data_IF_649906332242
#
_entry.id   IF_649906332242
#
_cell.length_a   1.000
_cell.length_b   1.000
_cell.length_c   1.000
_cell.angle_alpha   90.00
_cell.angle_beta   90.00
_cell.angle_gamma   90.00
#
_symmetry.space_group_name_H-M   'P 1'
#
loop_
_entity.id
_entity.type
_entity.pdbx_description
1 polymer ?
#
# COMPACT_ATOMS: atom_id res chain seq x y z
N UNK A 1 -24.11 19.81 42.78
CA UNK A 1 -25.26 18.86 42.15
C UNK A 1 -23.85 17.82 41.21
N UNK A 2 -23.78 16.58 41.66
CA UNK A 2 -23.05 15.24 40.86
C UNK A 2 -23.74 15.61 39.55
N UNK A 3 -23.23 15.38 38.73
CA UNK A 3 -23.31 15.62 37.22
C UNK A 3 -23.60 13.69 37.21
N UNK A 4 -24.85 12.95 36.46
CA UNK A 4 -24.97 11.56 36.86
C UNK A 4 -24.19 10.81 35.70
N UNK A 5 -23.33 9.95 36.31
CA UNK A 5 -22.31 8.92 35.53
C UNK A 5 -23.04 7.96 34.62
N UNK A 6 -23.59 8.51 33.06
CA UNK A 6 -24.04 7.87 32.10
C UNK A 6 -23.31 7.68 31.38
N UNK A 7 -22.35 7.34 31.30
CA UNK A 7 -21.61 6.41 29.86
C UNK A 7 -22.37 5.41 29.75
N UNK A 8 -22.55 4.58 28.37
CA UNK A 8 -22.72 3.94 27.85
C UNK A 8 -22.52 2.86 28.00
N UNK A 9 -23.04 1.55 28.62
CA UNK A 9 -22.38 0.26 28.61
C UNK A 9 -21.62 0.21 26.98
N UNK A 10 -20.60 -0.30 26.97
CA UNK A 10 -20.13 -0.87 26.19
C UNK A 10 -20.63 -1.86 25.06
N UNK A 11 -21.92 -1.76 24.55
CA UNK A 11 -22.41 -2.90 23.63
C UNK A 11 -21.25 -3.50 23.11
N UNK A 12 -20.80 -4.91 24.27
CA UNK A 12 -20.13 -6.33 23.63
C UNK A 12 -21.21 -6.51 22.48
N UNK A 13 -20.61 -6.28 20.91
CA UNK A 13 -20.79 -6.63 19.63
C UNK A 13 -20.20 -7.87 19.76
N UNK A 14 -20.86 -9.20 20.43
CA UNK A 14 -20.67 -10.53 19.45
C UNK A 14 -20.26 -10.40 18.22
N UNK A 15 -19.25 -10.09 17.59
CA UNK A 15 -19.33 -10.39 16.33
C UNK A 15 -19.38 -11.68 15.86
N UNK A 16 -20.12 -12.42 15.55
CA UNK A 16 -20.22 -13.84 14.73
C UNK A 16 -19.20 -14.04 13.94
N UNK A 17 -18.37 -15.03 14.27
CA UNK A 17 -17.83 -15.12 13.50
C UNK A 17 -18.56 -15.35 11.93
N UNK A 18 -18.57 -14.71 10.96
CA UNK A 18 -18.94 -14.77 9.58
C UNK A 18 -18.02 -15.94 9.16
N UNK A 19 -18.64 -17.01 8.88
CA UNK A 19 -18.44 -18.41 8.37
C UNK A 19 -17.69 -17.88 7.07
N UNK A 20 -16.66 -17.55 6.89
CA UNK A 20 -16.22 -17.49 5.57
C UNK A 20 -15.84 -18.69 4.55
N UNK A 21 -17.30 -19.17 3.61
CA UNK A 21 -16.92 -20.17 3.07
C UNK A 21 -15.45 -20.51 2.32
N UNK A 22 -15.02 -21.62 3.03
CA UNK A 22 -13.59 -22.00 2.36
C UNK A 22 -14.02 -21.84 0.77
N UNK A 23 -12.69 -21.46 0.04
CA UNK A 23 -12.83 -21.32 -1.21
C UNK A 23 -12.75 -22.37 -2.26
N UNK A 24 -14.16 -22.71 -2.52
CA UNK A 24 -14.18 -23.84 -3.59
C UNK A 24 -13.30 -23.76 -4.59
N UNK A 25 -12.20 -22.52 -4.63
CA UNK A 25 -11.39 -22.56 -5.51
C UNK A 25 -10.46 -23.62 -6.40
N UNK A 26 -10.33 -24.23 -7.32
CA UNK A 26 -8.85 -24.47 -7.45
C UNK A 26 -7.71 -23.47 -7.23
N UNK A 27 -6.87 -24.00 -7.27
CA UNK A 27 -5.79 -23.06 -6.63
C UNK A 27 -5.55 -22.33 -8.22
N UNK A 28 -5.17 -21.34 -8.36
CA UNK A 28 -4.76 -20.67 -9.56
C UNK A 28 -3.51 -21.04 -9.84
N UNK A 29 -2.59 -22.01 -9.87
CA UNK A 29 -1.26 -22.81 -10.28
C UNK A 29 -1.50 -24.48 -10.58
N UNK A 30 -0.75 -24.53 -11.35
CA UNK A 30 -0.60 -25.73 -11.98
C UNK A 30 -0.26 -26.68 -10.67
N UNK A 31 -1.37 -27.71 -10.68
CA UNK A 31 -1.01 -29.13 -10.19
C UNK A 31 0.53 -29.66 -9.76
N UNK A 32 1.06 -29.47 -9.16
CA UNK A 32 2.47 -29.89 -8.62
C UNK A 32 3.62 -28.60 -8.16
N UNK A 33 2.91 -27.68 -8.41
CA UNK A 33 3.60 -26.32 -7.64
C UNK A 33 4.29 -26.32 -6.84
N UNK A 34 4.91 -26.11 -5.99
CA UNK A 34 5.75 -26.25 -5.16
C UNK A 34 5.46 -24.25 -4.10
N UNK A 35 4.26 -25.08 -3.20
CA UNK A 35 3.77 -23.77 -2.49
C UNK A 35 4.38 -23.82 -1.20
N UNK A 36 4.55 -22.48 -0.47
CA UNK A 36 4.79 -22.06 0.67
C UNK A 36 3.55 -21.32 1.43
N UNK A 37 3.34 -21.63 2.80
CA UNK A 37 2.55 -21.03 3.51
C UNK A 37 3.28 -20.13 4.18
N UNK A 38 2.83 -18.33 4.05
CA UNK A 38 3.53 -17.42 4.33
C UNK A 38 2.51 -16.33 4.93
N UNK A 39 2.50 -15.27 5.49
CA UNK A 39 2.41 -14.43 5.46
C UNK A 39 1.99 -13.51 4.55
N UNK A 40 0.94 -12.52 4.46
CA UNK A 40 0.75 -10.94 3.41
C UNK A 40 1.49 -10.57 3.56
N UNK A 41 1.83 -9.79 4.74
CA UNK A 41 3.52 -9.24 4.84
C UNK A 41 4.29 -9.67 4.51
N UNK A 42 5.44 -11.26 4.81
CA UNK A 42 6.45 -11.60 4.24
C UNK A 42 5.77 -11.87 2.77
N UNK A 43 5.09 -11.95 2.46
CA UNK A 43 5.18 -12.33 0.34
C UNK A 43 5.03 -11.17 -0.39
N UNK A 44 4.20 -10.26 0.65
CA UNK A 44 4.93 -8.59 -0.31
C UNK A 44 6.21 -8.02 0.00
N UNK A 45 7.05 -7.95 0.74
CA UNK A 45 8.06 -8.09 1.33
C UNK A 45 9.17 -8.76 0.55
N UNK A 46 9.14 -10.00 -0.12
CA UNK A 46 9.83 -10.64 -0.62
C UNK A 46 9.28 -10.33 -2.19
N UNK A 47 8.19 -10.36 -2.78
CA UNK A 47 7.56 -9.74 -3.72
C UNK A 47 8.67 -8.07 -4.12
N UNK A 48 8.70 -7.42 -3.18
CA UNK A 48 9.48 -6.41 -3.39
C UNK A 48 10.84 -6.33 -3.61
N UNK A 49 11.57 -7.28 -2.72
CA UNK A 49 12.69 -7.87 -2.74
C UNK A 49 13.57 -8.16 -4.03
N UNK A 50 12.62 -9.35 -4.35
CA UNK A 50 12.68 -9.96 -5.58
C UNK A 50 12.85 -8.82 -7.13
N UNK A 51 11.72 -8.28 -7.03
CA UNK A 51 11.68 -6.74 -7.97
C UNK A 51 13.07 -5.99 -8.05
N UNK A 52 13.11 -5.57 -6.75
CA UNK A 52 14.22 -4.80 -6.73
C UNK A 52 15.63 -5.48 -7.09
N UNK A 53 15.73 -6.47 -6.89
CA UNK A 53 16.92 -7.72 -7.23
C UNK A 53 17.08 -7.68 -8.51
N UNK A 54 16.00 -8.23 -9.45
CA UNK A 54 15.81 -8.31 -10.78
C UNK A 54 16.34 -6.73 -11.64
N UNK A 55 15.44 -5.77 -11.62
CA UNK A 55 15.70 -4.47 -11.87
C UNK A 55 15.84 -3.33 -10.62
N UNK A 56 16.94 -2.63 -11.09
CA UNK A 56 17.92 -1.41 -10.51
C UNK A 56 16.92 -0.25 -10.55
N UNK A 57 16.29 -0.34 -11.73
CA UNK A 57 15.04 0.88 -11.40
C UNK A 57 14.16 0.88 -10.35
N UNK A 58 13.96 -0.12 -9.71
CA UNK A 58 12.54 -0.55 -8.81
C UNK A 58 13.23 -0.02 -7.62
N UNK A 59 12.63 0.29 -6.95
CA UNK A 59 12.95 1.37 -5.72
C UNK A 59 11.36 1.61 -4.95
N UNK A 60 11.93 1.70 -3.47
CA UNK A 60 10.28 1.65 -2.23
C UNK A 60 10.93 3.56 -1.89
N UNK A 61 9.35 4.07 -1.79
CA UNK A 61 9.69 5.51 -1.14
C UNK A 61 8.62 5.47 -0.46
N UNK A 62 8.19 6.19 0.66
CA UNK A 62 6.96 6.25 1.82
C UNK A 62 7.48 6.99 2.99
N UNK A 63 6.46 7.31 3.97
CA UNK A 63 6.97 7.74 5.46
C UNK A 63 7.09 6.16 6.23
N UNK A 64 8.22 6.37 6.33
CA UNK A 64 8.73 5.22 7.91
C UNK A 64 9.47 4.14 7.19
N UNK A 65 9.54 3.89 5.66
CA UNK A 65 9.79 2.54 5.29
C UNK A 65 11.18 2.13 5.31
N UNK A 66 12.34 3.15 5.63
CA UNK A 66 13.15 2.60 5.76
C UNK A 66 13.82 2.64 7.03
N UNK A 67 14.18 3.15 7.84
CA UNK A 67 14.99 3.25 9.00
C UNK A 67 13.65 2.37 10.30
N UNK A 68 12.17 2.94 10.15
CA UNK A 68 11.50 2.43 10.85
C UNK A 68 10.61 0.62 10.11
N UNK A 69 11.16 0.50 9.00
CA UNK A 69 10.77 -0.66 8.51
C UNK A 69 9.45 -0.98 7.65
N UNK A 70 8.95 0.44 8.31
CA UNK A 70 7.08 0.46 7.65
C UNK A 70 6.60 0.09 8.97
N UNK A 71 5.13 0.84 9.21
CA UNK A 71 4.59 0.83 10.27
C UNK A 71 3.93 -0.93 10.50
N UNK A 72 3.70 -1.67 9.44
CA UNK A 72 3.39 -2.96 9.72
C UNK A 72 4.80 -3.93 9.10
N UNK A 73 6.04 -3.24 9.50
CA UNK A 73 6.72 -3.84 8.97
C UNK A 73 7.23 -4.75 7.31
N UNK A 74 6.65 -4.30 6.36
CA UNK A 74 6.50 -4.87 5.14
C UNK A 74 7.92 -4.52 4.51
N UNK A 75 8.89 -3.91 4.94
CA UNK A 75 9.92 -3.35 4.71
C UNK A 75 11.24 -3.55 5.57
N UNK A 76 11.28 -4.52 6.44
CA UNK A 76 11.90 -4.96 6.98
C UNK A 76 12.76 -5.10 6.34
N UNK A 77 14.33 -5.05 6.72
CA UNK A 77 15.30 -5.35 6.37
C UNK A 77 15.66 -4.48 5.23
N UNK A 78 14.83 -4.20 4.38
CA UNK A 78 15.03 -3.95 3.07
C UNK A 78 15.86 -2.41 2.78
N UNK A 79 16.49 -2.07 3.62
CA UNK A 79 17.02 -0.45 3.80
C UNK A 79 18.42 -1.07 3.62
N UNK A 80 18.65 -2.24 4.88
CA UNK A 80 20.20 -2.85 5.32
C UNK A 80 20.57 -3.54 3.95
N UNK A 81 19.52 -4.50 3.00
CA UNK A 81 19.62 -4.83 1.63
C UNK A 81 20.47 -4.00 0.68
N UNK A 82 19.49 -3.28 0.19
CA UNK A 82 19.09 -2.02 -0.62
C UNK A 82 19.78 -0.84 -0.66
N UNK A 83 19.87 -0.44 0.72
CA UNK A 83 20.83 0.91 0.66
C UNK A 83 19.51 1.97 0.64
N UNK A 84 20.14 3.34 1.17
CA UNK A 84 19.46 4.43 1.23
C UNK A 84 18.55 4.63 -0.15
N UNK A 85 19.37 4.76 -1.19
CA UNK A 85 19.38 5.09 -2.42
C UNK A 85 17.80 4.12 -2.60
N UNK A 86 17.57 2.75 -2.56
CA UNK A 86 16.39 2.25 -3.18
C UNK A 86 15.33 2.06 -1.97
N UNK A 87 15.74 2.28 -1.07
CA UNK A 87 14.80 2.73 0.05
C UNK A 87 14.75 4.11 0.97
N UNK A 88 13.51 4.95 0.09
CA UNK A 88 14.09 6.19 0.73
C UNK A 88 12.77 6.78 2.04
N UNK A 89 13.18 6.91 2.74
CA UNK A 89 11.85 7.50 4.23
C UNK A 89 11.65 9.02 3.49
N UNK A 90 10.63 9.44 3.41
CA UNK A 90 10.06 10.70 3.13
C UNK A 90 9.60 11.41 4.09
N UNK A 91 9.06 12.54 4.02
CA UNK A 91 8.30 12.92 4.98
C UNK A 91 6.98 13.11 5.09
N UNK A 92 6.07 13.51 6.09
CA UNK A 92 4.61 13.38 6.04
C UNK A 92 4.27 14.16 5.28
N UNK A 93 4.08 14.36 3.54
CA UNK A 93 3.79 14.57 2.79
C UNK A 93 3.09 13.69 1.58
N UNK A 94 1.56 13.34 1.42
CA UNK A 94 1.62 11.72 0.49
C UNK A 94 1.69 12.84 -0.56
N UNK A 95 0.62 14.01 -1.24
CA UNK A 95 0.34 14.40 -2.09
C UNK A 95 2.25 15.05 -2.72
N UNK A 96 3.04 15.29 -1.54
CA UNK A 96 4.37 15.55 -2.36
C UNK A 96 5.03 14.66 -2.96
N UNK A 97 5.47 13.49 -1.86
CA UNK A 97 6.05 12.06 -2.54
C UNK A 97 5.56 11.65 -3.44
N UNK A 98 4.36 11.20 -3.30
CA UNK A 98 3.08 10.97 -4.68
C UNK A 98 3.63 11.40 -6.02
N UNK A 99 3.60 12.58 -5.64
CA UNK A 99 3.91 13.42 -7.31
C UNK A 99 5.64 13.63 -7.59
N UNK A 100 6.47 13.09 -6.58
CA UNK A 100 8.35 12.79 -7.26
C UNK A 100 7.88 11.33 -7.31
N UNK A 101 7.14 10.47 -7.09
CA UNK A 101 7.20 8.75 -7.37
C UNK A 101 6.70 9.41 -8.87
N UNK A 102 5.63 9.75 -9.29
CA UNK A 102 4.70 9.78 -10.68
C UNK A 102 6.10 10.59 -11.39
N UNK A 103 7.05 11.51 -11.48
CA UNK A 103 7.84 12.08 -11.68
C UNK A 103 8.73 11.30 -12.19
N UNK A 104 9.26 10.50 -11.13
CA UNK A 104 10.52 9.32 -11.27
C UNK A 104 10.29 8.29 -11.94
N UNK A 105 8.56 7.64 -12.19
CA UNK A 105 8.43 6.80 -13.35
C UNK A 105 7.89 7.60 -14.40
N UNK A 106 8.07 8.83 -14.50
CA UNK A 106 7.98 9.57 -16.13
C UNK A 106 9.23 9.36 -16.43
N UNK A 107 10.14 9.55 -15.72
CA UNK A 107 11.64 9.68 -15.99
C UNK A 107 12.53 8.29 -15.72
N UNK A 108 11.66 7.29 -16.37
CA UNK A 108 12.16 5.75 -16.59
C UNK A 108 12.24 4.83 -15.35
N UNK A 109 12.38 5.78 -13.92
CA UNK A 109 12.14 4.70 -12.78
C UNK A 109 10.90 3.86 -12.28
N UNK A 110 10.69 3.03 -11.55
CA UNK A 110 9.82 1.76 -11.32
C UNK A 110 9.67 2.35 -10.04
N UNK A 111 9.17 3.64 -9.42
CA UNK A 111 8.49 3.39 -8.15
C UNK A 111 7.56 2.49 -7.09
N UNK A 112 8.08 2.23 -6.17
CA UNK A 112 6.85 1.47 -5.31
C UNK A 112 6.79 2.48 -3.93
N UNK A 113 5.49 3.33 -4.41
CA UNK A 113 5.09 4.39 -3.61
C UNK A 113 3.86 3.90 -1.84
N UNK A 114 4.59 3.49 -1.03
CA UNK A 114 4.26 3.52 -0.12
C UNK A 114 3.64 4.44 0.58
N UNK A 115 1.66 4.39 1.14
CA UNK A 115 1.04 4.99 1.98
C UNK A 115 1.12 4.17 3.14
N UNK A 116 1.64 5.01 4.67
CA UNK A 116 1.58 4.29 5.46
C UNK A 116 0.17 3.58 5.96
N UNK A 117 -1.34 4.24 5.79
CA UNK A 117 -2.22 3.75 5.11
C UNK A 117 -2.90 4.07 4.05
N UNK A 118 -3.56 3.03 3.31
CA UNK A 118 -3.94 3.80 1.76
C UNK A 118 -4.90 4.70 1.94
N UNK A 119 -5.42 5.07 3.34
CA UNK A 119 -7.02 5.92 3.91
C UNK A 119 -5.88 7.36 3.43
N UNK A 120 -4.91 7.62 3.77
CA UNK A 120 -4.14 8.95 2.94
C UNK A 120 -3.38 9.20 2.11
N UNK A 121 -3.54 8.28 1.18
CA UNK A 121 -3.35 8.10 -0.77
C UNK A 121 -5.10 9.14 -1.09
N UNK A 122 -5.86 9.50 -0.44
CA UNK A 122 -6.68 10.65 -0.94
C UNK A 122 -5.95 11.76 -0.51
N UNK A 123 -5.30 11.99 -0.36
CA UNK A 123 -4.38 13.51 -0.24
C UNK A 123 -3.25 13.51 -1.82
N UNK A 124 -3.17 12.29 -2.46
CA UNK A 124 -2.72 12.58 -3.49
C UNK A 124 -3.27 11.66 -4.65
N UNK A 125 -4.46 12.04 -4.58
CA UNK A 125 -5.46 11.27 -5.42
C UNK A 125 -5.60 12.06 -6.74
N UNK A 126 -5.21 12.95 -7.20
CA UNK A 126 -5.13 13.79 -8.33
C UNK A 126 -3.89 12.72 -8.59
N UNK A 127 -2.41 12.81 -8.32
CA UNK A 127 -1.38 12.24 -8.55
C UNK A 127 -1.55 10.77 -9.30
N UNK A 128 -2.45 10.07 -8.52
CA UNK A 128 -2.88 8.74 -9.15
C UNK A 128 -4.19 8.61 -10.19
N UNK A 129 -4.57 9.23 -10.17
CA UNK A 129 -5.60 9.31 -10.77
C UNK A 129 -5.21 10.25 -12.59
N UNK A 130 -4.76 11.36 -12.16
CA UNK A 130 -4.45 12.45 -13.15
C UNK A 130 -2.72 11.78 -13.90
N UNK A 131 -2.01 12.14 -13.00
CA UNK A 131 -0.71 12.22 -13.28
C UNK A 131 -0.72 10.60 -13.97
N UNK A 132 -0.77 10.29 -12.81
CA UNK A 132 0.17 8.21 -12.98
C UNK A 132 -1.25 8.09 -13.87
N UNK A 133 -2.24 7.45 -13.74
CA UNK A 133 -3.13 6.75 -14.63
C UNK A 133 -3.51 7.07 -16.22
N UNK A 134 -3.54 8.55 -16.45
CA UNK A 134 -4.12 9.48 -17.25
C UNK A 134 -3.20 9.90 -18.34
N UNK A 135 -1.68 9.41 -17.70
CA UNK A 135 -0.92 10.74 -18.74
C UNK A 135 -0.40 9.73 -19.78
N UNK A 136 -0.27 8.63 -19.95
CA UNK A 136 0.29 8.04 -20.79
C UNK A 136 -0.99 8.14 -22.35
N UNK A 137 -2.75 7.91 -22.14
CA UNK A 137 -3.53 8.57 -22.95
C UNK A 137 -3.30 9.96 -22.92
N UNK A 138 -2.97 11.05 -22.41
CA UNK A 138 -2.87 12.37 -22.95
C UNK A 138 -2.00 12.72 -23.38
N UNK A 139 -1.14 11.70 -23.23
CA UNK A 139 0.53 11.90 -24.64
C UNK A 139 0.58 11.13 -25.46
N UNK A 140 -0.68 10.46 -25.80
CA UNK A 140 -0.68 10.28 -27.27
C UNK A 140 -0.16 8.64 -26.87
N UNK A 141 0.03 8.08 -26.10
CA UNK A 141 0.98 7.01 -25.50
C UNK A 141 2.91 7.01 -25.32
N UNK A 142 2.97 8.42 -25.24
CA UNK A 142 4.33 8.87 -25.14
C UNK A 142 5.15 8.71 -23.61
N UNK A 143 4.37 8.62 -23.12
CA UNK A 143 4.87 9.19 -21.19
C UNK A 143 3.69 8.04 -20.48
N UNK A 144 4.73 7.06 -19.83
CA UNK A 144 4.02 6.50 -19.07
C UNK A 144 4.75 6.41 -17.87
N UNK A 145 3.75 5.86 -16.76
CA UNK A 145 4.13 5.64 -15.17
C UNK A 145 3.99 4.30 -14.49
N UNK A 146 5.20 4.06 -15.08
CA UNK A 146 5.33 2.45 -14.36
C UNK A 146 5.75 2.30 -13.02
N UNK A 147 4.84 2.57 -12.50
CA UNK A 147 4.56 2.20 -10.94
C UNK A 147 3.62 1.42 -10.16
N UNK A 148 4.01 1.20 -8.87
CA UNK A 148 2.57 0.82 -8.09
C UNK A 148 2.57 2.16 -6.39
N UNK A 149 1.37 1.83 -6.44
CA UNK A 149 0.59 2.67 -5.09
C UNK A 149 0.23 1.60 -4.26
N UNK A 150 0.84 1.62 -2.73
CA UNK A 150 0.27 0.52 -1.92
C UNK A 150 0.12 0.75 -0.58
N UNK A 151 -0.55 0.15 0.41
CA UNK A 151 -0.71 0.79 1.68
C UNK A 151 -1.60 0.07 2.56
N UNK A 152 -1.80 -0.19 3.46
CA UNK A 152 -2.88 -1.26 4.39
C UNK A 152 -4.24 -0.43 4.10
N UNK A 153 -5.51 -1.12 4.31
CA UNK A 153 -6.26 -0.72 3.92
C UNK A 153 -7.70 -1.48 4.69
N UNK A 154 -9.05 -0.92 4.98
CA UNK A 154 -10.02 -1.06 5.63
C UNK A 154 -9.81 -0.84 7.51
N UNK A 155 -10.07 -2.05 7.87
CA UNK A 155 -10.32 -2.03 9.56
C UNK A 155 -9.18 -1.81 10.11
N UNK A 156 -7.49 -2.60 9.40
CA UNK A 156 -6.23 -1.82 9.60
C UNK A 156 -5.94 -2.28 11.45
N UNK A 157 -5.12 -0.73 12.10
CA UNK A 157 -5.63 -1.08 13.30
C UNK A 157 -6.19 -0.32 14.16
N UNK A 158 -7.46 -0.28 13.58
CA UNK A 158 -8.83 0.13 14.79
C UNK A 158 -8.86 1.50 14.81
N UNK A 159 -7.54 2.61 14.51
CA UNK A 159 -7.52 3.37 15.21
C UNK A 159 -8.13 4.83 14.87
N UNK A 160 -9.91 4.23 14.20
CA UNK A 160 -11.05 5.38 13.89
C UNK A 160 -10.90 6.20 12.58
N UNK A 161 -11.57 6.71 12.50
CA UNK A 161 -12.60 6.90 11.50
C UNK A 161 -11.85 7.45 10.17
N UNK A 162 -10.35 8.45 10.27
CA UNK A 162 -9.68 8.47 9.43
C UNK A 162 -8.75 7.65 9.24
N UNK A 163 -8.64 6.70 9.65
CA UNK A 163 -7.42 5.95 9.59
C UNK A 163 -7.81 3.79 9.37
N UNK A 164 -9.29 3.92 9.69
CA UNK A 164 -9.84 2.42 9.45
C UNK A 164 -10.71 2.69 8.18
N UNK A 165 -10.78 2.81 7.09
CA UNK A 165 -11.75 3.31 6.06
C UNK A 165 -11.20 2.18 5.21
N UNK A 166 -12.07 1.82 4.33
CA UNK A 166 -11.67 1.22 2.46
C UNK A 166 -12.56 2.04 1.40
N UNK A 167 -11.31 2.20 0.77
CA UNK A 167 -11.62 3.19 -0.55
C UNK A 167 -11.50 2.60 -1.71
N UNK A 168 -11.36 0.88 -1.85
CA UNK A 168 -11.06 0.36 -2.88
C UNK A 168 -12.06 0.69 -3.92
N UNK A 169 -12.91 1.04 -3.98
CA UNK A 169 -14.51 0.70 -4.58
C UNK A 169 -13.92 2.76 -5.69
N UNK A 170 -13.13 3.50 -4.83
CA UNK A 170 -12.70 4.43 -5.55
C UNK A 170 -11.85 4.41 -6.24
N UNK A 171 -10.82 3.60 -6.38
CA UNK A 171 -9.76 3.44 -7.28
C UNK A 171 -9.86 2.35 -8.20
N UNK A 172 -11.05 1.15 -7.38
CA UNK A 172 -10.91 0.05 -9.37
C UNK A 172 -11.95 1.27 -10.10
N UNK A 173 -12.39 1.98 -10.46
CA UNK A 173 -12.71 2.44 -11.43
C UNK A 173 -11.35 3.01 -12.50
N UNK A 174 -10.34 3.26 -12.11
CA UNK A 174 -9.44 3.52 -12.15
C UNK A 174 -8.71 3.03 -13.17
N UNK A 175 -8.15 3.74 -14.83
CA UNK A 175 -7.87 2.52 -15.84
C UNK A 175 -6.54 2.42 -15.68
#
# INVERSE_FOLDING_TARGET
GEAPDTAPAAAKSAVEAVDTPEPDAEPDWPEGTEVRQMTVREALREAMAEEMERDETVFLMGEEVGEYQGAYKISQGLLERFGPRRIVDTPISEMGFAGIGVGAAFGGLRPIVEFMTFNFAMQAIDHIINSAAKTLYMSGGQMGAAMVFRGPNGAAARVGAQHSQDYAAWYAQIP
#
